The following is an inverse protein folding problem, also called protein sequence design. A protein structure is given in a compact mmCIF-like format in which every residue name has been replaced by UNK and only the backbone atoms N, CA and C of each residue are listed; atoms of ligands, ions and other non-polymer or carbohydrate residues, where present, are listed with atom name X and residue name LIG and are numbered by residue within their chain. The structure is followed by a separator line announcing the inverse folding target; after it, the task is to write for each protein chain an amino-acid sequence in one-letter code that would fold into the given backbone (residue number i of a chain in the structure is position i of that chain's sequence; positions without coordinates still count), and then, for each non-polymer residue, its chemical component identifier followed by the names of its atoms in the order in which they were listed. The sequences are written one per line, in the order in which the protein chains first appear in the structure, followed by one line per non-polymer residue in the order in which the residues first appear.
data_IF_867448039875
#
_entry.id   IF_867448039875
#
_cell.length_a   1.000
_cell.length_b   1.000
_cell.length_c   1.000
_cell.angle_alpha   90.00
_cell.angle_beta   90.00
_cell.angle_gamma   90.00
#
_symmetry.space_group_name_H-M   'P 1'
#
loop_
_entity.id
_entity.type
_entity.pdbx_description
1 polymer ?
#
# COMPACT_ATOMS: atom_id res chain seq x y z
N UNK A 1 -13.16 -1.97 32.75
CA UNK A 1 -12.73 -3.03 31.40
C UNK A 1 -14.20 -3.77 31.56
N UNK A 2 -13.88 -4.95 32.58
CA UNK A 2 -14.85 -5.62 32.44
C UNK A 2 -15.48 -5.63 33.61
N UNK A 3 -16.96 -5.17 33.79
CA UNK A 3 -17.88 -5.41 34.96
C UNK A 3 -19.42 -5.36 34.82
N UNK A 4 -19.98 -5.77 35.20
CA UNK A 4 -21.32 -6.33 35.49
C UNK A 4 -22.22 -5.20 35.88
N UNK A 5 -22.10 -4.04 36.07
CA UNK A 5 -22.69 -2.68 36.02
C UNK A 5 -21.97 -1.52 35.65
N UNK A 6 -20.91 -1.68 35.13
CA UNK A 6 -20.11 -0.08 34.77
C UNK A 6 -20.36 -0.14 33.22
N UNK A 7 -19.69 1.07 32.14
CA UNK A 7 -19.46 1.49 31.12
C UNK A 7 -18.62 0.06 30.75
N UNK A 8 -19.29 -0.13 29.99
CA UNK A 8 -18.41 -1.64 29.18
C UNK A 8 -17.63 -0.99 28.19
N UNK A 9 -16.30 -0.22 28.68
CA UNK A 9 -15.42 0.30 27.82
C UNK A 9 -14.22 -0.80 27.24
N UNK A 10 -14.64 -2.32 27.63
CA UNK A 10 -13.63 -3.30 27.07
C UNK A 10 -14.44 -3.25 25.50
N UNK A 11 -15.91 -3.21 25.41
CA UNK A 11 -16.80 -3.81 24.26
C UNK A 11 -16.66 -2.21 23.22
N UNK A 12 -16.45 -1.35 23.93
CA UNK A 12 -16.40 -0.02 23.04
C UNK A 12 -14.99 -0.44 22.33
N UNK A 13 -13.71 -0.94 23.03
CA UNK A 13 -12.76 -0.55 22.16
C UNK A 13 -12.25 -1.96 21.26
N UNK A 14 -13.09 -2.99 21.90
CA UNK A 14 -12.80 -4.19 20.82
C UNK A 14 -13.61 -3.70 19.63
N UNK A 15 -15.19 -3.05 19.91
CA UNK A 15 -15.42 -2.61 18.83
C UNK A 15 -14.68 -1.46 17.44
N UNK A 16 -14.35 -0.46 18.58
CA UNK A 16 -13.38 0.83 17.60
C UNK A 16 -12.03 -0.13 16.97
N UNK A 17 -11.49 -1.05 17.52
CA UNK A 17 -10.43 -2.15 16.68
C UNK A 17 -10.96 -2.88 15.79
N UNK A 18 -11.95 -3.18 16.03
CA UNK A 18 -12.59 -4.33 14.62
C UNK A 18 -12.97 -3.25 13.59
N UNK A 19 -13.60 -2.17 13.61
CA UNK A 19 -13.77 -1.26 12.64
C UNK A 19 -12.59 -0.75 11.99
N UNK A 20 -11.57 -0.34 13.15
CA UNK A 20 -10.42 0.46 12.15
C UNK A 20 -9.67 -1.12 11.71
N UNK A 21 -9.55 -2.20 11.61
CA UNK A 21 -9.13 -3.03 11.24
C UNK A 21 -9.48 -3.15 9.70
N UNK A 22 -10.63 -3.26 10.02
CA UNK A 22 -11.74 -3.18 8.56
C UNK A 22 -11.44 -2.00 8.02
N UNK A 23 -11.49 -0.87 8.26
CA UNK A 23 -10.72 0.19 7.40
C UNK A 23 -9.48 0.14 6.69
N UNK A 24 -8.45 -0.51 7.71
CA UNK A 24 -7.06 -0.51 7.36
C UNK A 24 -7.16 -1.99 6.43
N UNK A 25 -7.95 -3.18 6.41
CA UNK A 25 -7.43 -4.34 5.72
C UNK A 25 -8.58 -3.59 4.09
N UNK A 26 -9.50 -2.96 3.77
CA UNK A 26 -9.88 -2.05 2.80
C UNK A 26 -9.40 -1.17 1.67
N UNK A 27 -8.47 -1.11 2.32
CA UNK A 27 -7.28 -0.32 1.85
C UNK A 27 -6.58 -0.93 0.91
N UNK A 28 -6.56 -2.20 1.62
CA UNK A 28 -4.93 -3.41 0.90
C UNK A 28 -5.41 -4.01 -0.42
N UNK A 29 -6.98 -4.07 -0.62
CA UNK A 29 -7.86 -4.87 -1.53
C UNK A 29 -7.34 -6.38 -2.00
N UNK A 30 -6.20 -5.89 -1.85
CA UNK A 30 -5.57 -7.68 -2.28
C UNK A 30 -5.17 -8.56 -1.15
N UNK A 31 -6.03 -9.71 -0.80
CA UNK A 31 -5.95 -10.56 0.55
C UNK A 31 -4.66 -10.97 0.36
N UNK A 32 -3.89 -11.81 -0.86
CA UNK A 32 -2.88 -12.42 -1.36
C UNK A 32 -1.52 -11.59 -0.36
N UNK A 33 -1.54 -10.58 -0.27
CA UNK A 33 -0.18 -9.99 -0.01
C UNK A 33 0.18 -9.58 1.63
N UNK A 34 1.58 -9.89 1.61
CA UNK A 34 2.10 -10.60 2.58
C UNK A 34 1.87 -9.12 4.04
N UNK A 35 1.35 -8.35 3.47
CA UNK A 35 1.21 -7.16 4.61
C UNK A 35 -0.34 -7.58 5.34
N UNK A 36 -0.85 -7.50 3.98
CA UNK A 36 -2.33 -7.69 4.18
C UNK A 36 -2.53 -8.98 5.67
N UNK A 37 -1.77 -10.17 5.69
CA UNK A 37 -1.94 -11.14 6.53
C UNK A 37 -1.30 -10.63 7.81
N UNK A 38 -0.10 -9.61 7.85
CA UNK A 38 0.89 -8.67 8.92
C UNK A 38 -0.14 -8.15 9.75
N UNK A 39 -1.17 -7.26 8.70
CA UNK A 39 -1.85 -6.67 9.61
C UNK A 39 -3.45 -7.27 9.79
N UNK A 40 -3.63 -7.86 9.55
CA UNK A 40 -4.39 -8.95 10.03
C UNK A 40 -4.40 -9.77 11.27
N UNK A 41 -2.96 -10.33 11.57
CA UNK A 41 -2.41 -11.19 12.90
C UNK A 41 -2.18 -9.37 13.66
N UNK A 42 -1.73 -9.21 12.92
CA UNK A 42 -1.33 -7.68 14.53
C UNK A 42 -2.42 -7.25 15.29
N UNK A 43 -3.45 -6.84 14.55
CA UNK A 43 -4.77 -6.45 15.04
C UNK A 43 -6.01 -7.47 15.28
N UNK A 44 -5.36 -8.63 15.58
CA UNK A 44 -5.77 -10.07 15.85
C UNK A 44 -6.94 -9.73 17.06
N UNK A 45 -8.15 -10.14 17.04
CA UNK A 45 -8.95 -10.08 18.09
C UNK A 45 -9.14 -11.44 18.31
N UNK A 46 -8.92 -12.61 19.46
CA UNK A 46 -8.91 -13.72 19.90
C UNK A 46 -9.81 -13.50 21.04
N UNK A 47 -10.98 -14.16 21.09
CA UNK A 47 -11.03 -14.98 21.83
C UNK A 47 -10.69 -16.20 22.90
N UNK A 48 -10.75 -16.48 23.59
CA UNK A 48 -9.70 -17.65 24.19
C UNK A 48 -10.50 -18.33 25.07
N UNK A 49 -11.47 -19.12 23.84
CA UNK A 49 -12.45 -20.05 24.57
C UNK A 49 -12.23 -21.65 24.91
N UNK A 50 -10.65 -21.64 24.75
CA UNK A 50 -9.97 -22.81 24.61
C UNK A 50 -10.14 -23.72 25.84
N UNK A 51 -10.52 -22.95 26.89
CA UNK A 51 -10.52 -23.58 28.22
C UNK A 51 -11.82 -23.73 28.95
N UNK A 52 -12.16 -24.79 28.86
CA UNK A 52 -13.94 -25.16 29.18
C UNK A 52 -14.29 -24.69 31.06
N UNK A 53 -13.01 -24.35 31.37
CA UNK A 53 -13.29 -24.31 32.99
C UNK A 53 -13.22 -22.16 32.91
N UNK A 54 -12.93 -21.87 32.38
CA UNK A 54 -12.96 -20.46 32.28
C UNK A 54 -13.02 -19.79 30.97
N UNK A 55 -13.56 -20.04 29.97
CA UNK A 55 -13.74 -18.96 28.89
C UNK A 55 -13.66 -17.58 28.98
N UNK A 56 -12.52 -17.24 28.59
CA UNK A 56 -12.19 -15.44 28.73
C UNK A 56 -12.14 -14.60 27.21
N UNK A 57 -13.15 -14.19 27.05
CA UNK A 57 -13.09 -12.73 26.35
C UNK A 57 -11.84 -11.79 26.19
N UNK A 58 -11.69 -11.51 25.19
CA UNK A 58 -10.09 -10.95 24.80
C UNK A 58 -10.37 -9.49 25.69
N UNK A 59 -11.75 -8.74 25.60
CA UNK A 59 -11.21 -7.93 26.76
C UNK A 59 -10.63 -8.13 28.01
N UNK A 60 -11.27 -9.22 28.39
CA UNK A 60 -11.05 -10.14 30.18
C UNK A 60 -9.53 -10.65 30.07
N UNK A 61 -8.36 -10.78 28.95
CA UNK A 61 -7.64 -11.21 29.07
C UNK A 61 -6.67 -10.15 28.98
N UNK A 62 -7.46 -8.66 28.59
CA UNK A 62 -6.01 -7.60 29.06
C UNK A 62 -6.54 -6.98 30.08
N UNK A 63 -7.28 -7.23 31.38
CA UNK A 63 -7.80 -6.48 32.34
C UNK A 63 -7.37 -8.02 33.60
N UNK A 64 -7.97 -9.13 33.49
CA UNK A 64 -8.43 -9.54 34.58
C UNK A 64 -7.19 -10.22 35.26
N UNK A 65 -7.28 -10.54 36.54
CA UNK A 65 -5.86 -10.46 37.39
C UNK A 65 -4.91 -9.84 37.39
N UNK A 66 -4.86 -8.60 36.68
CA UNK A 66 -3.66 -7.85 36.34
C UNK A 66 -3.68 -6.80 37.24
N UNK A 67 -2.46 -5.95 37.46
CA UNK A 67 -1.90 -4.59 38.24
C UNK A 67 -1.72 -3.98 37.20
N UNK A 68 -2.94 -2.65 37.94
CA UNK A 68 -3.19 -1.57 37.53
C UNK A 68 -1.79 -0.97 36.19
N UNK A 69 -0.73 -1.15 36.54
CA UNK A 69 0.87 -1.03 35.59
C UNK A 69 0.98 -2.08 34.80
N UNK A 70 0.44 -3.25 34.85
CA UNK A 70 0.57 -4.51 33.94
C UNK A 70 -0.55 -4.08 32.66
N UNK A 71 -1.85 -4.06 32.98
CA UNK A 71 -2.89 -3.43 32.17
C UNK A 71 -2.45 -1.82 31.25
N UNK A 72 -1.71 -1.00 31.99
CA UNK A 72 -1.66 0.01 31.39
C UNK A 72 -0.35 -0.40 30.27
N UNK A 73 0.57 -1.27 30.37
CA UNK A 73 1.93 -1.31 30.29
C UNK A 73 0.75 -2.20 28.07
N UNK A 74 0.48 -3.26 28.57
CA UNK A 74 -0.22 -3.76 27.45
C UNK A 74 -1.15 -3.16 26.80
N UNK A 75 -1.62 -2.25 27.35
CA UNK A 75 -3.09 -0.98 26.30
C UNK A 75 -1.05 -0.04 25.76
N UNK A 76 -0.19 0.50 26.53
CA UNK A 76 1.06 0.71 25.55
C UNK A 76 1.50 -0.22 24.28
N UNK A 77 1.30 -1.41 24.52
CA UNK A 77 1.67 -2.41 23.75
C UNK A 77 0.73 -2.26 22.29
N UNK A 78 -0.62 -2.64 22.80
CA UNK A 78 -2.08 -2.24 21.94
C UNK A 78 -1.90 -1.30 20.81
N UNK A 79 -1.27 0.29 21.26
CA UNK A 79 -0.84 1.31 20.66
C UNK A 79 0.11 1.25 20.30
N UNK A 80 1.00 0.44 20.15
CA UNK A 80 2.31 -0.02 19.21
C UNK A 80 1.89 -0.67 18.33
N UNK A 81 1.10 -1.76 18.20
CA UNK A 81 0.77 -2.50 17.33
C UNK A 81 -0.41 -1.90 16.31
N UNK A 82 -0.65 -0.97 16.56
CA UNK A 82 -1.85 -0.21 15.53
C UNK A 82 -0.80 0.59 15.15
N UNK A 83 -0.01 1.38 15.51
CA UNK A 83 1.09 2.52 15.05
C UNK A 83 1.82 1.44 13.64
N UNK A 84 2.12 0.39 14.24
CA UNK A 84 2.98 -0.71 13.36
C UNK A 84 1.97 -0.88 12.31
N UNK A 85 1.16 -1.37 12.31
CA UNK A 85 0.07 -1.76 11.13
C UNK A 85 -0.17 -0.39 10.42
N UNK A 86 -0.42 0.28 11.01
CA UNK A 86 -0.63 1.71 10.08
C UNK A 86 0.57 2.11 9.22
N UNK A 87 2.08 1.98 9.79
CA UNK A 87 3.33 2.16 8.74
C UNK A 87 3.35 1.45 7.85
N UNK A 88 3.06 0.08 7.98
CA UNK A 88 3.05 -1.05 7.07
C UNK A 88 1.56 -0.52 5.56
N UNK A 89 0.79 -0.21 6.15
CA UNK A 89 -0.19 0.33 5.06
C UNK A 89 0.10 1.84 4.74
N UNK A 90 0.99 2.36 5.20
CA UNK A 90 1.33 3.76 4.26
C UNK A 90 2.61 3.22 3.60
N UNK A 91 3.86 2.46 4.23
CA UNK A 91 4.61 1.79 3.16
C UNK A 91 3.85 1.36 1.72
N UNK A 92 2.93 0.12 1.84
CA UNK A 92 2.16 0.21 1.04
C UNK A 92 1.75 1.20 -0.06
N UNK A 93 0.94 2.11 0.32
CA UNK A 93 0.42 3.16 -0.35
C UNK A 93 1.58 3.84 -1.33
N UNK A 94 2.31 3.96 -0.12
CA UNK A 94 3.49 4.73 -1.13
C UNK A 94 3.97 3.90 -2.46
N UNK A 95 4.56 2.79 -1.81
CA UNK A 95 4.84 1.56 -3.02
C UNK A 95 4.50 1.79 -3.84
N UNK A 96 2.29 1.87 -4.14
CA UNK A 96 1.77 2.03 -4.83
C UNK A 96 1.48 3.30 -5.54
N UNK A 97 1.85 4.31 -4.92
CA UNK A 97 1.89 5.68 -5.71
C UNK A 97 3.35 5.39 -6.32
N UNK A 98 4.59 4.96 -6.03
CA UNK A 98 6.07 4.59 -6.81
C UNK A 98 5.64 4.25 -7.67
N UNK A 99 5.28 2.87 -8.14
CA UNK A 99 4.79 2.78 -8.73
C UNK A 99 4.06 2.89 -10.30
N UNK A 100 3.27 3.93 -9.79
CA UNK A 100 3.08 4.85 -10.87
C UNK A 100 3.72 5.70 -11.44
N UNK A 101 4.92 6.30 -11.01
CA UNK A 101 6.40 6.95 -11.06
C UNK A 101 7.01 6.16 -12.97
N UNK A 102 7.33 7.32 -13.54
CA UNK A 102 7.70 6.80 -14.83
C UNK A 102 8.98 5.85 -14.79
N UNK A 103 8.31 4.63 -15.05
CA UNK A 103 9.33 3.28 -15.57
C UNK A 103 9.95 3.19 -16.87
N UNK A 104 11.29 3.64 -16.71
CA UNK A 104 11.65 3.33 -18.29
C UNK A 104 11.81 1.80 -18.37
N UNK A 105 10.60 1.46 -19.34
CA UNK A 105 10.44 0.22 -19.65
C UNK A 105 11.43 -0.59 -20.82
N UNK A 106 11.83 0.57 -22.03
CA UNK A 106 12.60 -0.04 -23.11
C UNK A 106 13.30 0.94 -23.20
N UNK A 107 14.75 0.49 -23.24
CA UNK A 107 15.83 1.74 -24.06
C UNK A 107 15.90 1.25 -25.86
N UNK A 108 15.31 1.96 -26.30
CA UNK A 108 15.16 2.00 -27.62
C UNK A 108 16.00 3.02 -28.46
N UNK A 109 16.88 2.16 -29.22
CA UNK A 109 18.40 3.16 -30.08
C UNK A 109 17.13 3.42 -31.59
N UNK A 110 17.01 4.57 -31.32
CA UNK A 110 16.11 5.59 -32.56
C UNK A 110 17.09 6.00 -33.65
N UNK A 111 16.99 5.52 -34.58
CA UNK A 111 17.53 5.99 -35.76
C UNK A 111 17.08 7.04 -36.31
N UNK A 112 17.31 8.22 -36.42
CA UNK A 112 16.69 9.63 -37.61
C UNK A 112 18.27 9.99 -38.53
N UNK A 113 17.24 9.62 -39.52
CA UNK A 113 18.28 9.78 -40.79
C UNK A 113 17.51 11.03 -41.48
N UNK A 114 17.92 12.26 -41.61
CA UNK A 114 17.48 12.93 -42.48
C UNK A 114 17.07 13.05 -44.10
N UNK A 115 17.73 11.74 -44.51
CA UNK A 115 17.00 11.53 -45.98
C UNK A 115 17.21 9.61 -46.05
N UNK A 116 16.28 9.27 -46.10
CA UNK A 116 15.62 7.63 -46.35
C UNK A 116 16.43 6.70 -47.86
N UNK A 117 16.72 7.71 -49.08
CA UNK A 117 17.06 7.21 -49.75
C UNK A 117 18.43 8.02 -50.00
N UNK A 118 20.09 6.92 -50.53
CA UNK A 118 20.89 7.35 -51.17
C UNK A 118 21.51 6.86 -52.38
N UNK A 119 22.13 7.94 -53.42
CA UNK A 119 22.31 7.29 -54.47
C UNK A 119 23.49 6.55 -54.50
N UNK A 120 24.05 5.71 -55.17
CA UNK A 120 25.92 5.04 -54.73
C UNK A 120 27.04 5.70 -55.26
N UNK A 121 27.72 6.08 -54.22
CA UNK A 121 28.91 7.10 -54.23
C UNK A 121 28.44 8.31 -53.44
N UNK A 122 27.33 8.54 -52.75
CA UNK A 122 26.78 9.48 -51.96
C UNK A 122 26.62 8.81 -50.26
N UNK A 123 27.19 9.96 -49.42
CA UNK A 123 27.29 9.82 -48.00
C UNK A 123 26.01 10.10 -47.29
N UNK A 124 26.13 8.69 -46.48
CA UNK A 124 24.84 8.37 -45.39
C UNK A 124 25.31 9.59 -44.65
N UNK A 125 24.66 9.77 -44.04
CA UNK A 125 24.43 10.56 -42.28
C UNK A 125 23.61 10.32 -41.22
N UNK A 126 23.47 9.65 -40.25
CA UNK A 126 22.46 9.99 -39.37
C UNK A 126 22.91 9.59 -38.07
N UNK A 127 21.62 10.51 -37.32
CA UNK A 127 21.94 10.59 -36.22
C UNK A 127 21.49 9.18 -35.45
N UNK A 128 21.86 8.87 -34.18
CA UNK A 128 21.36 8.13 -33.48
C UNK A 128 21.28 8.26 -31.88
N UNK A 129 19.86 8.32 -31.28
CA UNK A 129 19.28 8.76 -29.74
C UNK A 129 19.25 7.29 -29.20
N UNK A 130 19.07 7.62 -27.93
CA UNK A 130 18.63 6.44 -26.75
C UNK A 130 17.20 7.25 -26.32
N UNK A 131 16.44 6.40 -26.94
CA UNK A 131 15.01 7.00 -26.46
C UNK A 131 14.39 6.12 -25.30
N UNK A 132 14.41 6.24 -24.14
CA UNK A 132 13.22 5.62 -23.43
C UNK A 132 12.08 5.71 -23.21
N UNK A 133 11.57 4.77 -23.62
CA UNK A 133 10.23 4.26 -24.29
C UNK A 133 9.41 3.44 -23.09
N UNK A 134 8.51 4.08 -22.30
CA UNK A 134 7.51 4.16 -21.59
C UNK A 134 6.12 3.44 -22.31
N UNK A 135 5.63 2.07 -21.98
CA UNK A 135 4.49 1.97 -22.07
C UNK A 135 2.99 2.12 -21.32
N UNK A 136 3.01 2.18 -19.87
CA UNK A 136 2.52 2.08 -19.07
C UNK A 136 1.07 3.49 -19.58
N UNK A 137 1.83 5.11 -19.83
CA UNK A 137 1.24 6.14 -19.65
C UNK A 137 0.99 6.82 -21.12
N UNK A 138 -0.23 6.66 -21.62
CA UNK A 138 -0.39 7.58 -22.49
C UNK A 138 -0.31 9.35 -22.94
N UNK A 139 0.48 9.65 -23.14
CA UNK A 139 0.00 11.20 -22.85
C UNK A 139 -0.76 11.80 -23.83
N UNK A 140 -1.09 12.95 -23.60
CA UNK A 140 -2.48 13.67 -24.74
C UNK A 140 -1.16 14.92 -25.38
N UNK A 141 -0.59 14.55 -26.80
CA UNK A 141 0.36 15.49 -27.19
C UNK A 141 -0.72 16.68 -27.81
N UNK A 142 -0.19 17.46 -27.55
CA UNK A 142 -0.84 18.81 -28.39
C UNK A 142 0.08 19.01 -29.63
N UNK A 143 -0.27 18.88 -30.97
CA UNK A 143 0.90 19.25 -32.02
C UNK A 143 0.34 20.56 -32.52
N UNK A 144 1.06 21.64 -32.22
CA UNK A 144 1.04 22.83 -33.39
C UNK A 144 1.45 22.47 -34.27
N UNK A 145 1.15 22.55 -35.85
CA UNK A 145 1.19 22.21 -37.05
C UNK A 145 1.26 23.54 -37.44
N UNK A 146 2.29 24.84 -37.86
CA UNK A 146 2.35 25.61 -38.51
C UNK A 146 3.73 25.51 -39.42
N UNK A 147 2.98 24.80 -40.51
CA UNK A 147 3.62 24.43 -41.67
C UNK A 147 2.92 24.47 -42.79
N UNK A 148 2.69 25.46 -43.55
CA UNK A 148 2.31 25.77 -44.94
C UNK A 148 1.97 24.42 -45.99
N UNK A 149 0.86 24.01 -46.21
CA UNK A 149 0.39 23.24 -47.26
C UNK A 149 0.83 23.66 -48.13
N UNK A 150 2.13 22.68 -48.86
CA UNK A 150 1.89 23.00 -50.39
C UNK A 150 0.83 21.53 -51.20
N UNK A 151 0.18 21.71 -52.19
CA UNK A 151 -0.96 21.17 -52.77
C UNK A 151 -0.02 20.34 -53.75
#
# INVERSE_FOLDING_TARGET
MVGDGGRMMGDSLRGWMEEYSATLLGVIEDTSLTVYKNVGKNLEIVDHLDDPEEPWTWQETLCRGMHMIGTLALLSKLQADIRNAEADVLEFMIAKLEGLDIRITSLEGLVSSPRSFIVRGGQYQSSIFLGARDTTMRPTIYLTYDAPFYD
#
